data_IF_740257564633
#
_entry.id   IF_740257564633
#
_cell.length_a   1.000
_cell.length_b   1.000
_cell.length_c   1.000
_cell.angle_alpha   90.00
_cell.angle_beta   90.00
_cell.angle_gamma   90.00
#
_symmetry.space_group_name_H-M   'P 1'
#
loop_
_entity.id
_entity.type
_entity.pdbx_description
1 polymer ?
#
# COMPACT_ATOMS: atom_id res chain seq x y z
N UNK A 1 9.98 -10.35 13.50
CA UNK A 1 9.54 -11.70 13.59
C UNK A 1 9.92 -12.24 12.03
N UNK A 2 10.73 -13.43 12.42
CA UNK A 2 10.90 -14.43 10.83
C UNK A 2 9.91 -14.26 10.23
N UNK A 3 9.65 -13.42 9.10
CA UNK A 3 8.41 -14.17 7.59
C UNK A 3 8.72 -15.89 7.09
N UNK A 4 7.58 -16.37 7.50
CA UNK A 4 8.10 -17.72 6.78
C UNK A 4 8.29 -17.61 5.56
N UNK A 5 9.46 -17.76 4.92
CA UNK A 5 9.49 -17.86 3.63
C UNK A 5 8.84 -18.48 2.74
N UNK A 6 8.08 -18.22 1.62
CA UNK A 6 7.51 -18.91 0.56
C UNK A 6 8.02 -19.72 0.49
N UNK A 7 8.99 -20.24 0.49
CA UNK A 7 9.83 -21.15 0.43
C UNK A 7 9.50 -22.57 0.99
N UNK A 8 9.04 -22.31 2.10
CA UNK A 8 8.50 -23.37 3.88
C UNK A 8 7.39 -23.28 2.90
N UNK A 9 6.81 -22.86 2.67
CA UNK A 9 5.06 -23.39 2.16
C UNK A 9 5.49 -24.11 0.83
N UNK A 10 6.42 -23.72 -0.52
CA UNK A 10 6.22 -24.54 -1.34
C UNK A 10 6.86 -25.95 -0.62
N UNK A 11 7.42 -26.20 0.44
CA UNK A 11 8.46 -27.60 0.70
C UNK A 11 7.08 -28.55 1.40
N UNK A 12 6.30 -27.68 2.02
CA UNK A 12 5.04 -28.24 2.61
C UNK A 12 4.45 -28.92 1.63
N UNK A 13 4.17 -28.45 0.79
CA UNK A 13 3.10 -28.84 -0.45
C UNK A 13 3.71 -30.02 -1.07
N UNK A 14 5.31 -29.46 -1.64
CA UNK A 14 5.36 -31.21 -2.80
C UNK A 14 5.45 -32.43 -1.22
N UNK A 15 5.73 -32.34 -0.04
CA UNK A 15 5.28 -33.20 0.90
C UNK A 15 4.39 -34.01 1.10
N UNK A 16 2.90 -32.74 0.66
CA UNK A 16 1.57 -33.48 0.80
C UNK A 16 1.90 -34.28 -0.83
N UNK A 17 2.38 -33.86 -1.87
CA UNK A 17 2.20 -34.24 -3.33
C UNK A 17 2.84 -35.91 -3.07
N UNK A 18 3.70 -36.35 -2.43
CA UNK A 18 4.64 -37.35 -2.22
C UNK A 18 3.84 -38.48 -1.11
N UNK A 19 3.05 -37.94 -0.82
CA UNK A 19 2.21 -38.93 0.09
C UNK A 19 0.91 -39.68 -1.04
N UNK A 20 0.59 -40.74 -0.52
CA UNK A 20 -0.44 -41.68 -1.19
C UNK A 20 -1.61 -40.74 -1.03
N UNK A 21 -2.58 -40.95 -2.16
CA UNK A 21 -3.87 -40.27 -1.45
C UNK A 21 -4.69 -41.28 -0.85
N UNK A 22 -5.41 -40.84 0.06
CA UNK A 22 -6.38 -41.67 0.92
C UNK A 22 -5.63 -42.03 2.22
N UNK A 23 -4.83 -41.97 2.33
CA UNK A 23 -4.27 -42.48 3.62
C UNK A 23 -4.25 -41.21 4.57
N UNK A 24 -3.85 -41.65 6.21
CA UNK A 24 -3.68 -41.34 6.94
C UNK A 24 -2.96 -40.02 7.36
N UNK A 25 -1.51 -40.83 6.90
CA UNK A 25 -0.34 -38.97 6.50
C UNK A 25 -0.98 -38.62 5.26
N UNK A 26 -1.12 -38.53 5.05
CA UNK A 26 -1.95 -37.46 3.82
C UNK A 26 -2.55 -36.37 4.19
N UNK A 27 -3.56 -37.29 5.22
CA UNK A 27 -4.75 -36.25 6.17
C UNK A 27 -4.00 -35.39 7.21
N UNK A 28 -3.24 -36.02 8.11
CA UNK A 28 -2.56 -34.97 8.73
C UNK A 28 -1.46 -34.64 7.98
N UNK A 29 -0.88 -34.13 6.91
CA UNK A 29 0.15 -33.58 6.52
C UNK A 29 -0.97 -32.34 6.15
N UNK A 30 -1.52 -32.40 4.93
CA UNK A 30 -2.63 -31.20 4.56
C UNK A 30 -3.24 -30.30 6.25
N UNK A 31 -3.76 -31.31 7.45
CA UNK A 31 -3.87 -30.24 8.47
C UNK A 31 -3.21 -29.15 9.43
N UNK A 32 -1.59 -30.16 8.80
CA UNK A 32 -0.60 -29.22 9.39
C UNK A 32 -0.17 -28.31 8.27
N UNK A 33 -0.24 -28.50 7.43
CA UNK A 33 -0.13 -26.97 6.36
C UNK A 33 -1.57 -26.28 6.46
N UNK A 34 -2.85 -26.33 6.37
CA UNK A 34 -3.92 -25.69 6.61
C UNK A 34 -4.01 -24.59 8.06
N UNK A 35 -3.23 -25.50 8.80
CA UNK A 35 -3.18 -24.55 9.93
C UNK A 35 -2.22 -23.41 9.97
N UNK A 36 -0.74 -24.05 9.28
CA UNK A 36 0.52 -22.86 9.15
C UNK A 36 -0.06 -22.12 8.18
N UNK A 37 -1.00 -22.04 7.05
CA UNK A 37 -1.59 -21.30 6.21
C UNK A 37 -2.24 -20.01 6.86
N UNK A 38 -3.49 -20.80 7.89
CA UNK A 38 -4.26 -19.95 8.84
C UNK A 38 -3.31 -19.42 9.85
N UNK A 39 -2.24 -19.27 10.42
CA UNK A 39 -1.56 -18.57 11.23
C UNK A 39 -0.94 -17.69 10.98
N UNK A 40 -0.62 -17.69 9.11
CA UNK A 40 0.17 -16.71 8.49
C UNK A 40 -1.14 -15.75 8.02
N UNK A 41 -2.53 -16.23 7.20
CA UNK A 41 -3.14 -15.13 6.95
C UNK A 41 -3.47 -14.30 8.64
N UNK A 42 -3.87 -14.76 9.20
CA UNK A 42 -4.20 -14.18 10.59
C UNK A 42 -3.52 -13.23 10.90
N UNK A 43 -1.75 -13.53 10.87
CA UNK A 43 -0.54 -12.78 11.14
C UNK A 43 -0.67 -11.27 10.39
N UNK A 44 -1.25 -11.75 8.62
CA UNK A 44 -0.98 -11.11 7.65
C UNK A 44 -2.26 -9.79 8.25
N UNK A 45 -3.74 -10.59 8.37
CA UNK A 45 -4.87 -9.58 9.33
C UNK A 45 -4.33 -8.88 9.99
N UNK A 46 -4.06 -9.51 11.18
CA UNK A 46 -3.79 -8.81 12.40
C UNK A 46 -2.60 -7.18 11.88
N UNK A 47 -1.73 -7.45 10.67
CA UNK A 47 -0.93 -6.30 10.71
C UNK A 47 -1.66 -5.17 9.81
N UNK A 48 -2.46 -5.75 8.88
CA UNK A 48 -2.91 -4.59 8.33
C UNK A 48 -3.97 -4.12 8.90
N UNK A 49 -4.79 -4.39 10.08
CA UNK A 49 -5.59 -4.07 10.81
C UNK A 49 -5.16 -3.04 11.99
N UNK A 50 -3.72 -3.44 12.69
CA UNK A 50 -3.02 -2.35 13.38
C UNK A 50 -3.20 -1.09 12.77
N UNK A 51 -1.91 -1.34 11.44
CA UNK A 51 -1.81 -0.16 10.46
C UNK A 51 -2.64 0.82 10.24
N UNK A 52 -3.76 0.15 10.10
CA UNK A 52 -4.98 0.75 9.29
C UNK A 52 -5.36 1.75 10.68
N UNK A 53 -5.71 0.86 11.47
CA UNK A 53 -6.27 1.60 12.63
C UNK A 53 -5.04 2.96 13.71
N UNK A 54 -3.79 2.69 13.17
CA UNK A 54 -2.56 3.98 13.67
C UNK A 54 -3.09 4.44 12.41
N UNK A 55 -2.92 4.51 10.95
CA UNK A 55 -2.90 6.03 10.23
C UNK A 55 -4.44 6.70 10.05
N UNK A 56 -5.31 6.20 10.69
CA UNK A 56 -6.79 6.73 10.91
C UNK A 56 -7.27 7.28 12.03
N UNK A 57 -6.32 7.12 12.97
CA UNK A 57 -6.52 7.48 14.02
C UNK A 57 -5.58 8.97 14.25
N UNK A 58 -4.74 9.14 13.40
CA UNK A 58 -3.69 10.18 13.52
C UNK A 58 -4.00 10.54 12.17
N UNK A 59 -4.96 10.72 11.30
CA UNK A 59 -5.30 11.66 10.48
C UNK A 59 -6.85 11.45 10.30
N UNK A 60 -7.94 13.23 9.71
CA UNK A 60 -8.49 12.98 9.49
C UNK A 60 -9.16 12.61 8.39
N UNK A 61 -8.42 12.64 6.70
CA UNK A 61 -8.58 12.11 6.00
C UNK A 61 -7.71 11.25 5.68
N UNK A 62 -7.56 10.06 4.88
CA UNK A 62 -6.95 9.12 4.28
C UNK A 62 -7.47 8.41 2.75
N UNK A 63 -6.38 9.01 1.55
CA UNK A 63 -6.52 9.13 0.30
C UNK A 63 -5.77 7.92 0.04
N UNK A 64 -6.39 6.58 -0.80
CA UNK A 64 -6.02 5.67 -1.67
C UNK A 64 -6.41 4.94 -2.24
N UNK A 65 -4.91 4.71 -3.92
CA UNK A 65 -5.40 4.41 -5.02
C UNK A 65 -6.72 2.91 -5.09
N UNK A 66 -7.53 3.08 -5.58
CA UNK A 66 -8.31 2.08 -6.09
C UNK A 66 -7.93 1.31 -7.44
N UNK A 67 -6.99 0.39 -6.72
CA UNK A 67 -6.03 -0.65 -7.23
C UNK A 67 -7.16 -1.73 -7.57
N UNK A 68 -7.05 -2.74 -8.86
CA UNK A 68 -8.16 -3.88 -9.52
C UNK A 68 -6.85 -4.76 -8.91
N UNK A 69 -7.05 -5.03 -7.61
CA UNK A 69 -6.11 -5.86 -6.76
C UNK A 69 -6.32 -7.71 -7.55
N UNK A 70 -7.52 -8.32 -7.58
CA UNK A 70 -7.90 -9.44 -8.80
C UNK A 70 -6.97 -9.18 -10.03
N UNK A 71 -7.24 -7.95 -10.18
CA UNK A 71 -6.37 -7.97 -11.85
C UNK A 71 -4.93 -8.24 -11.74
N UNK A 72 -4.25 -7.75 -10.58
CA UNK A 72 -2.99 -8.11 -10.23
C UNK A 72 -2.25 -9.17 -10.11
N UNK A 73 -3.29 -9.78 -9.13
CA UNK A 73 -3.01 -11.34 -8.75
C UNK A 73 -3.21 -12.20 -9.55
N UNK A 74 -3.65 -11.95 -11.04
CA UNK A 74 -3.35 -12.97 -12.39
C UNK A 74 -1.62 -13.01 -13.03
N UNK A 75 -1.11 -11.77 -12.96
CA UNK A 75 0.08 -11.54 -13.18
C UNK A 75 1.10 -13.17 -12.23
N UNK A 76 1.31 -14.41 -12.88
CA UNK A 76 2.03 -15.37 -12.18
C UNK A 76 3.24 -14.38 -11.35
N UNK A 77 4.35 -14.17 -11.95
CA UNK A 77 5.33 -13.32 -11.40
C UNK A 77 5.18 -12.65 -10.24
N UNK A 78 3.93 -11.54 -9.77
CA UNK A 78 3.88 -11.01 -8.43
C UNK A 78 2.27 -11.47 -8.09
N UNK A 79 1.75 -12.39 -7.95
CA UNK A 79 0.61 -13.00 -7.80
C UNK A 79 0.89 -12.85 -6.02
N UNK A 80 1.90 -14.03 -5.64
CA UNK A 80 2.50 -14.00 -4.52
C UNK A 80 2.64 -12.64 -3.93
N UNK A 81 3.23 -11.89 -3.83
CA UNK A 81 4.06 -10.77 -3.63
C UNK A 81 3.08 -10.00 -3.19
N UNK A 82 1.93 -9.85 -4.13
CA UNK A 82 0.88 -9.15 -4.10
C UNK A 82 0.04 -9.60 -2.70
N UNK A 83 -0.43 -10.66 -3.29
CA UNK A 83 -1.08 -11.37 -1.66
C UNK A 83 -0.54 -11.32 -0.52
N UNK A 84 1.18 -11.01 -0.55
CA UNK A 84 1.90 -10.91 0.78
C UNK A 84 1.35 -9.65 1.19
N UNK A 85 1.35 -9.19 0.86
CA UNK A 85 1.43 -7.77 1.19
C UNK A 85 -0.50 -7.10 1.87
N UNK A 86 -1.33 -7.98 1.57
CA UNK A 86 -2.23 -8.04 2.03
C UNK A 86 -2.98 -7.08 1.93
N UNK A 87 -2.86 -6.04 0.30
CA UNK A 87 -3.32 -4.77 0.26
C UNK A 87 -4.64 -4.49 0.01
N UNK A 88 -5.67 -5.71 0.11
CA UNK A 88 -7.14 -5.70 -0.17
C UNK A 88 -7.69 -5.62 1.24
N UNK A 89 -7.03 -6.40 2.22
CA UNK A 89 -6.89 -6.41 3.72
C UNK A 89 -6.92 -5.23 3.73
N UNK A 90 -5.54 -4.73 3.80
CA UNK A 90 -5.13 -2.90 4.28
C UNK A 90 -6.89 -1.86 3.91
N UNK A 91 -6.76 -1.90 2.91
CA UNK A 91 -8.18 -0.94 2.21
C UNK A 91 -9.43 -1.64 2.99
N UNK A 92 -10.06 -2.79 3.29
CA UNK A 92 -11.22 -2.64 4.62
C UNK A 92 -10.98 -2.06 5.39
N UNK A 93 -9.63 -2.59 5.93
CA UNK A 93 -9.58 -2.28 7.18
C UNK A 93 -9.57 -0.51 7.54
N UNK A 94 -9.15 -0.04 6.29
CA UNK A 94 -9.06 1.68 6.61
C UNK A 94 -10.78 2.23 6.08
N UNK A 95 -11.10 1.75 5.29
CA UNK A 95 -12.73 1.87 5.22
C UNK A 95 -13.48 1.36 6.53
N UNK A 96 -13.63 0.40 7.26
CA UNK A 96 -14.02 0.28 8.37
C UNK A 96 -13.76 1.46 9.29
N UNK A 97 -12.20 1.77 9.67
CA UNK A 97 -12.00 2.60 10.77
C UNK A 97 -12.23 3.64 10.44
N UNK A 98 -12.01 4.26 9.87
CA UNK A 98 -12.33 5.56 8.98
C UNK A 98 -13.92 5.78 9.32
N UNK A 99 -14.90 5.26 9.34
CA UNK A 99 -16.09 5.06 9.13
C UNK A 99 -16.40 4.99 11.09
N UNK A 100 -15.60 4.12 11.59
CA UNK A 100 -15.73 3.94 13.35
C UNK A 100 -15.27 5.29 13.72
N UNK A 101 -14.05 5.96 13.42
CA UNK A 101 -13.51 7.12 14.10
C UNK A 101 -14.06 8.47 13.39
N UNK A 102 -15.71 8.27 12.45
CA UNK A 102 -16.00 9.46 11.67
C UNK A 102 -14.67 10.69 11.22
N UNK A 103 -13.97 9.70 10.53
CA UNK A 103 -12.90 9.95 9.58
C UNK A 103 -12.92 9.73 7.63
N UNK A 104 -12.75 10.64 7.12
CA UNK A 104 -12.51 10.61 5.97
C UNK A 104 -11.88 9.52 4.76
N UNK A 105 -12.45 8.59 4.18
CA UNK A 105 -11.05 7.41 3.10
C UNK A 105 -11.70 7.87 2.03
N UNK A 106 -10.83 7.78 1.31
CA UNK A 106 -12.01 8.25 -0.51
C UNK A 106 -10.38 7.34 -1.03
N UNK A 107 -10.85 6.43 -2.00
CA UNK A 107 -10.66 5.87 -3.20
C UNK A 107 -10.44 6.92 -4.28
N UNK A 108 -8.80 6.71 -4.59
CA UNK A 108 -9.10 8.20 -6.33
C UNK A 108 -8.32 6.85 -7.26
N UNK A 109 -8.60 7.61 -8.68
CA UNK A 109 -8.33 6.84 -9.56
C UNK A 109 -6.43 6.57 -9.81
N UNK A 110 -6.22 5.32 -10.01
CA UNK A 110 -4.56 5.12 -9.71
C UNK A 110 -4.00 5.68 -10.99
N UNK A 111 -4.87 5.86 -12.12
CA UNK A 111 -4.15 6.40 -13.25
C UNK A 111 -3.04 7.80 -13.24
N UNK A 112 -2.06 7.72 -13.61
CA UNK A 112 -0.62 8.55 -14.11
C UNK A 112 -0.46 9.36 -12.29
N UNK A 113 -0.69 9.08 -11.37
CA UNK A 113 -0.41 9.07 -10.02
C UNK A 113 0.95 9.62 -9.73
N UNK A 114 1.99 8.69 -10.19
CA UNK A 114 3.13 8.77 -10.53
C UNK A 114 3.96 9.11 -11.64
N UNK A 115 3.24 9.56 -12.79
CA UNK A 115 3.52 10.23 -13.74
C UNK A 115 3.31 11.67 -13.93
N UNK A 116 2.63 12.31 -13.20
CA UNK A 116 2.21 13.53 -13.24
C UNK A 116 2.55 14.35 -12.12
N UNK A 117 3.06 15.98 -12.61
CA UNK A 117 3.84 16.35 -11.95
C UNK A 117 3.21 17.12 -10.31
N UNK A 118 3.22 17.01 -9.28
CA UNK A 118 2.38 17.23 -7.93
C UNK A 118 2.44 18.91 -7.93
N UNK A 119 3.23 19.26 -8.76
CA UNK A 119 3.15 21.17 -8.71
C UNK A 119 2.39 21.89 -10.04
N UNK A 120 2.78 21.17 -11.18
CA UNK A 120 2.65 22.29 -12.45
C UNK A 120 1.72 20.95 -13.30
N UNK A 121 1.04 19.58 -12.87
CA UNK A 121 0.33 19.33 -13.27
C UNK A 121 0.82 18.17 -15.02
N UNK A 122 2.32 18.76 -15.15
CA UNK A 122 2.64 17.87 -16.11
C UNK A 122 3.05 16.65 -16.29
N UNK A 123 3.06 15.73 -17.47
CA UNK A 123 3.31 14.00 -17.62
C UNK A 123 4.49 13.96 -18.16
N UNK A 124 5.46 13.68 -16.74
CA UNK A 124 6.68 12.73 -17.43
C UNK A 124 6.70 11.44 -17.12
N UNK A 125 6.70 10.80 -18.51
CA UNK A 125 7.29 9.64 -18.79
C UNK A 125 8.74 9.57 -18.26
N UNK A 126 8.03 8.02 -17.53
CA UNK A 126 9.36 7.64 -16.85
C UNK A 126 9.17 5.96 -17.01
N UNK A 127 10.61 5.39 -17.00
CA UNK A 127 10.97 3.76 -16.78
C UNK A 127 10.37 3.55 -15.38
N UNK A 128 10.33 2.00 -15.16
CA UNK A 128 10.07 2.02 -13.79
C UNK A 128 11.11 1.90 -12.67
N UNK A 129 12.58 1.97 -13.33
CA UNK A 129 13.62 1.70 -12.95
C UNK A 129 14.11 2.88 -11.76
N UNK A 130 13.45 4.06 -12.48
CA UNK A 130 13.77 5.55 -12.30
C UNK A 130 13.10 5.98 -11.08
N UNK A 131 13.54 5.75 -9.71
CA UNK A 131 13.10 6.19 -8.80
C UNK A 131 12.52 8.30 -8.21
N UNK A 132 13.46 8.82 -9.09
CA UNK A 132 13.02 10.42 -8.75
C UNK A 132 12.57 10.76 -9.96
N UNK A 133 11.54 11.70 -9.56
CA UNK A 133 10.40 12.75 -10.13
C UNK A 133 11.20 13.91 -10.44
N UNK A 134 11.72 14.10 -11.47
CA UNK A 134 12.57 15.30 -11.99
C UNK A 134 11.34 15.94 -13.15
N UNK A 135 10.94 17.48 -13.25
CA UNK A 135 9.91 18.26 -13.82
C UNK A 135 10.66 18.91 -14.47
N UNK A 136 10.29 19.57 -15.74
CA UNK A 136 10.84 20.86 -16.18
C UNK A 136 10.44 21.99 -15.20
N UNK A 137 9.28 22.50 -14.38
CA UNK A 137 9.22 23.47 -13.72
C UNK A 137 10.00 23.56 -12.22
N UNK A 138 11.27 22.73 -12.24
CA UNK A 138 12.33 22.61 -11.66
C UNK A 138 11.94 21.69 -10.54
N UNK A 139 10.80 21.31 -10.10
CA UNK A 139 10.58 20.13 -8.86
C UNK A 139 11.87 18.97 -9.23
N UNK A 140 12.40 18.79 -8.27
CA UNK A 140 12.72 16.88 -8.41
C UNK A 140 12.51 16.39 -6.73
N UNK A 141 12.17 15.24 -6.69
CA UNK A 141 11.68 14.44 -5.33
C UNK A 141 11.87 13.31 -6.11
N UNK A 142 11.29 12.46 -4.81
CA UNK A 142 10.94 11.36 -5.02
C UNK A 142 9.59 10.39 -5.77
N UNK A 143 9.99 9.63 -6.99
CA UNK A 143 7.92 9.33 -7.51
C UNK A 143 7.29 8.73 -6.48
N UNK A 144 7.63 8.37 -5.16
CA UNK A 144 6.61 7.41 -4.88
C UNK A 144 5.85 8.86 -3.97
N UNK A 145 6.88 9.82 -3.31
CA UNK A 145 5.92 10.89 -2.71
C UNK A 145 5.55 12.21 -3.16
N UNK A 146 6.10 11.77 -4.85
CA UNK A 146 5.17 12.83 -6.01
C UNK A 146 3.63 11.81 -6.15
N UNK A 147 4.28 10.53 -6.15
CA UNK A 147 2.60 9.79 -6.37
C UNK A 147 1.35 10.12 -4.92
N UNK A 148 2.16 10.13 -3.77
CA UNK A 148 1.11 10.47 -2.72
C UNK A 148 0.57 11.86 -2.89
N UNK A 149 1.17 13.20 -2.64
CA UNK A 149 0.60 14.02 -2.99
C UNK A 149 -0.08 14.37 -4.25
N UNK A 150 0.11 13.62 -5.65
CA UNK A 150 -1.05 13.85 -6.35
C UNK A 150 -2.48 12.95 -5.58
N UNK A 151 -2.16 12.24 -5.12
CA UNK A 151 -3.37 10.86 -4.82
C UNK A 151 -4.37 11.70 -3.68
N UNK A 152 -3.65 12.51 -2.66
CA UNK A 152 -4.34 13.17 -1.90
C UNK A 152 -5.16 14.63 -1.80
N UNK A 153 -3.86 15.28 -3.73
CA UNK A 153 -5.08 16.35 -4.20
C UNK A 153 -5.56 15.97 -5.07
N UNK A 154 -6.19 14.85 -5.79
CA UNK A 154 -7.00 14.03 -6.05
C UNK A 154 -8.13 14.00 -5.05
N UNK A 155 -7.82 13.14 -4.15
CA UNK A 155 -9.04 12.91 -3.10
C UNK A 155 -10.07 14.47 -2.63
N UNK A 156 -9.26 15.36 -2.02
CA UNK A 156 -9.26 16.74 -2.08
C UNK A 156 -10.48 17.51 -2.82
N UNK A 157 -9.70 17.29 -4.32
CA UNK A 157 -10.69 17.84 -5.03
C UNK A 157 -12.09 16.84 -5.57
N UNK A 158 -12.12 15.76 -5.22
CA UNK A 158 -13.23 14.67 -5.31
C UNK A 158 -14.40 14.58 -4.64
N UNK A 159 -13.92 15.19 -2.79
CA UNK A 159 -14.48 14.72 -1.76
C UNK A 159 -15.48 16.10 -1.48
N UNK A 160 -15.43 17.15 -2.33
CA UNK A 160 -16.42 18.17 -1.70
C UNK A 160 -16.18 18.82 -0.48
N UNK A 161 -14.92 18.53 0.01
CA UNK A 161 -14.66 19.16 1.41
C UNK A 161 -14.42 21.62 0.68
N UNK A 162 -15.17 21.69 1.86
CA UNK A 162 -15.39 23.24 1.88
C UNK A 162 -14.47 23.97 2.49
N UNK A 163 -13.41 24.67 1.04
CA UNK A 163 -12.45 24.82 1.05
C UNK A 163 -12.06 24.76 0.10
N UNK A 164 -11.85 24.53 -1.40
CA UNK A 164 -11.23 23.91 -1.86
C UNK A 164 -11.13 24.73 -3.23
N UNK A 165 -11.17 26.25 -2.87
CA UNK A 165 -10.45 27.46 -3.69
C UNK A 165 -9.15 27.89 -3.56
N UNK A 166 -8.55 27.39 -2.84
CA UNK A 166 -7.34 27.93 -2.16
C UNK A 166 -5.97 26.49 -2.93
N UNK A 167 -6.64 26.37 -3.87
CA UNK A 167 -5.55 25.11 -4.46
C UNK A 167 -4.54 25.09 -4.97
N UNK A 168 -4.18 26.55 -5.65
CA UNK A 168 -3.11 27.31 -6.38
C UNK A 168 -1.57 27.38 -5.05
N UNK A 169 -2.01 27.95 -3.94
CA UNK A 169 -1.28 28.49 -2.93
C UNK A 169 -1.06 27.59 -1.78
N UNK A 170 -2.09 26.19 -1.33
CA UNK A 170 -2.02 25.52 -0.21
C UNK A 170 -1.09 23.88 -1.15
N UNK A 171 -1.45 23.99 -2.19
CA UNK A 171 -0.33 22.99 -2.82
C UNK A 171 1.19 23.20 -2.44
N UNK A 172 1.66 24.56 -3.23
CA UNK A 172 3.28 24.99 -2.62
C UNK A 172 3.16 24.90 -1.35
N UNK A 173 2.34 25.26 -0.32
CA UNK A 173 2.82 25.11 1.27
C UNK A 173 2.86 23.89 1.95
N UNK A 174 1.62 23.36 0.90
CA UNK A 174 1.77 21.67 1.48
C UNK A 174 3.09 20.69 1.48
N UNK A 175 3.92 20.89 0.35
CA UNK A 175 4.88 20.42 -0.60
C UNK A 175 5.87 21.07 0.25
N UNK A 176 6.04 22.12 0.46
CA UNK A 176 7.04 23.02 1.19
C UNK A 176 7.22 22.46 3.06
N UNK A 177 6.14 22.35 3.58
CA UNK A 177 5.79 21.84 4.55
C UNK A 177 6.20 20.42 5.16
N UNK A 178 5.96 19.68 3.92
CA UNK A 178 6.36 18.28 3.78
C UNK A 178 7.35 18.14 3.42
N UNK A 179 8.30 18.49 2.32
CA UNK A 179 9.75 18.70 1.86
C UNK A 179 10.46 18.83 3.51
N UNK A 180 10.05 19.94 4.21
CA UNK A 180 11.13 20.63 5.09
C UNK A 180 10.92 19.23 6.16
N UNK A 181 9.60 18.92 6.55
CA UNK A 181 9.30 18.09 7.87
C UNK A 181 9.90 16.99 7.69
N UNK A 182 10.00 15.70 6.19
CA UNK A 182 10.44 14.55 6.09
C UNK A 182 12.07 14.73 5.95
N UNK A 183 12.84 16.14 6.18
CA UNK A 183 14.11 16.15 5.73
C UNK A 183 14.71 16.23 7.36
N UNK A 184 13.82 16.62 8.32
CA UNK A 184 14.23 16.30 9.85
C UNK A 184 13.61 14.95 9.98
N UNK A 185 13.02 14.20 10.36
CA UNK A 185 11.96 12.70 10.02
C UNK A 185 13.36 11.52 9.38
N UNK A 186 13.54 11.37 8.45
CA UNK A 186 14.26 10.49 7.31
C UNK A 186 15.59 10.25 8.27
N UNK A 187 16.42 11.23 9.01
CA UNK A 187 17.57 11.62 9.56
C UNK A 187 17.56 10.60 10.78
N UNK A 188 16.47 10.86 11.64
CA UNK A 188 16.48 9.77 12.91
C UNK A 188 15.70 8.44 12.85
N UNK A 189 15.04 8.08 12.00
CA UNK A 189 14.55 7.02 11.70
C UNK A 189 15.05 5.91 10.59
N UNK A 190 16.43 5.62 10.23
CA UNK A 190 16.48 4.41 10.12
C UNK A 190 16.34 3.32 10.51
N UNK A 191 15.47 1.99 11.14
CA UNK A 191 15.62 0.93 11.83
C UNK A 191 16.72 -0.19 10.98
N UNK A 192 18.25 -0.01 11.66
CA UNK A 192 18.48 -0.89 11.10
C UNK A 192 18.45 -2.59 11.18
N UNK A 193 17.65 -3.16 9.81
CA UNK A 193 17.61 -4.83 9.76
C UNK A 193 18.97 -5.33 10.23
#
# INVERSE_FOLDING_TARGET
IRKPSSLFLVLDVLLIYKKKKGLNNRRKARKRYSKKHLRVSRQRNEHAKRLARCVCKSNDLVAYEDLRIRNMVKCHNRALVISDVSWYQFRLWIEHFAKKFGKTAVAVPPRHTSQECCICGKKVKKELKIRVHSCSCGLVIHRDINAAINILLRAKSTGGHPGSNALGVAASTLVGAILLGQAATLIKESPRF
#
